data_IF_946248426528
#
_entry.id   IF_946248426528
#
_cell.length_a   1.000
_cell.length_b   1.000
_cell.length_c   1.000
_cell.angle_alpha   90.00
_cell.angle_beta   90.00
_cell.angle_gamma   90.00
#
_symmetry.space_group_name_H-M   'P 1'
#
loop_
_entity.id
_entity.type
_entity.pdbx_description
1 polymer ?
#
# COMPACT_ATOMS: atom_id res chain seq x y z
N UNK A 1 8.74 -22.02 13.53
CA UNK A 1 9.03 -22.04 15.03
C UNK A 1 7.58 -21.95 15.98
N UNK A 2 7.29 -20.81 16.11
CA UNK A 2 6.12 -20.33 16.87
C UNK A 2 4.73 -21.48 16.78
N UNK A 3 4.12 -21.68 15.55
CA UNK A 3 3.66 -22.93 14.86
C UNK A 3 3.82 -24.34 16.03
N UNK A 4 4.74 -24.72 15.98
CA UNK A 4 5.39 -25.83 16.68
C UNK A 4 5.32 -25.94 17.84
N UNK A 5 5.45 -24.59 18.73
CA UNK A 5 5.36 -23.93 20.25
C UNK A 5 3.92 -23.87 20.35
N UNK A 6 2.81 -23.51 19.72
CA UNK A 6 1.43 -23.83 19.86
C UNK A 6 1.10 -24.66 19.68
N UNK A 7 1.55 -25.46 18.77
CA UNK A 7 0.71 -27.36 18.89
C UNK A 7 1.72 -28.12 20.07
N UNK A 8 2.42 -27.46 20.84
CA UNK A 8 3.20 -27.78 21.90
C UNK A 8 2.41 -27.97 23.07
N UNK A 9 1.89 -26.11 23.12
CA UNK A 9 1.45 -25.92 24.27
C UNK A 9 -0.23 -26.65 24.35
N UNK A 10 -0.85 -26.76 22.98
CA UNK A 10 -2.18 -26.88 22.91
C UNK A 10 -1.93 -28.69 23.61
N UNK A 11 -1.04 -29.44 23.67
CA UNK A 11 -0.58 -30.63 23.27
C UNK A 11 -0.47 -30.79 25.27
N UNK A 12 0.12 -29.73 25.77
CA UNK A 12 0.33 -29.82 27.28
C UNK A 12 -0.34 -29.12 27.66
N UNK A 13 -1.38 -28.58 27.54
CA UNK A 13 -2.64 -28.68 28.28
C UNK A 13 -3.63 -29.77 29.24
N UNK A 14 -3.43 -29.66 30.02
CA UNK A 14 -3.93 -30.55 31.04
C UNK A 14 -5.40 -30.66 31.85
N UNK A 15 -5.76 -29.39 31.63
CA UNK A 15 -7.14 -29.21 32.46
C UNK A 15 -7.80 -28.13 31.06
N UNK A 16 -9.42 -28.10 31.64
CA UNK A 16 -10.03 -27.49 31.06
C UNK A 16 -10.15 -25.80 31.18
N UNK A 17 -9.15 -24.90 32.60
CA UNK A 17 -8.83 -23.66 31.92
C UNK A 17 -7.66 -23.44 31.88
N UNK A 18 -6.95 -24.45 31.45
CA UNK A 18 -5.65 -24.22 30.74
C UNK A 18 -5.98 -24.65 29.15
N UNK A 19 -6.60 -25.29 28.75
CA UNK A 19 -6.81 -25.59 27.23
C UNK A 19 -7.57 -24.72 27.24
N UNK A 20 -8.73 -23.84 27.56
CA UNK A 20 -9.76 -22.87 27.25
C UNK A 20 -8.07 -21.42 26.75
N UNK A 21 -7.36 -21.07 27.87
CA UNK A 21 -6.38 -20.32 27.70
C UNK A 21 -5.55 -20.27 26.59
N UNK A 22 -5.02 -21.64 26.20
CA UNK A 22 -4.24 -21.76 25.11
C UNK A 22 -4.46 -21.73 24.18
N UNK A 23 -6.41 -21.87 23.83
CA UNK A 23 -7.19 -21.48 22.63
C UNK A 23 -6.96 -19.68 22.48
N UNK A 24 -7.31 -19.48 23.56
CA UNK A 24 -7.39 -18.09 23.10
C UNK A 24 -6.07 -17.32 22.59
N UNK A 25 -4.89 -18.15 23.67
CA UNK A 25 -3.47 -17.74 22.77
C UNK A 25 -3.44 -18.36 21.32
N UNK A 26 -3.99 -19.60 20.66
CA UNK A 26 -4.14 -19.85 19.75
C UNK A 26 -4.51 -19.04 18.71
N UNK A 27 -6.06 -18.29 18.85
CA UNK A 27 -6.80 -17.25 18.14
C UNK A 27 -5.77 -16.42 18.39
N UNK A 28 -5.13 -15.89 19.02
CA UNK A 28 -4.40 -14.47 19.18
C UNK A 28 -3.30 -14.61 18.12
N UNK A 29 -2.44 -16.55 18.20
CA UNK A 29 -1.63 -15.97 17.29
C UNK A 29 -1.82 -16.41 15.60
N UNK A 30 -3.03 -16.72 15.71
CA UNK A 30 -3.52 -16.79 14.30
C UNK A 30 -4.12 -15.94 13.09
N UNK A 31 -4.50 -15.21 14.20
CA UNK A 31 -5.19 -13.91 13.72
C UNK A 31 -3.46 -12.44 13.47
N UNK A 32 -2.19 -12.81 14.39
CA UNK A 32 -1.64 -12.23 13.79
C UNK A 32 -0.64 -12.78 12.85
N UNK A 33 -0.76 -14.09 12.17
CA UNK A 33 -0.40 -14.93 10.86
C UNK A 33 -1.26 -14.53 9.78
N UNK A 34 -2.04 -14.26 10.05
CA UNK A 34 -3.36 -14.05 8.76
C UNK A 34 -3.03 -12.51 8.81
N UNK A 35 -2.58 -11.49 10.04
CA UNK A 35 -2.30 -10.14 9.44
C UNK A 35 -1.16 -9.91 8.97
N UNK A 36 -0.35 -10.60 8.69
CA UNK A 36 1.26 -10.75 8.43
C UNK A 36 0.97 -11.06 7.38
N UNK A 37 0.25 -12.14 6.15
CA UNK A 37 -0.21 -13.25 5.30
C UNK A 37 -0.90 -12.22 4.28
N UNK A 38 -1.93 -11.53 5.26
CA UNK A 38 -2.67 -10.12 4.27
C UNK A 38 -1.75 -9.22 4.06
N UNK A 39 -0.93 -8.56 4.90
CA UNK A 39 0.35 -7.52 4.64
C UNK A 39 1.34 -8.31 3.24
N UNK A 40 1.39 -9.18 3.44
CA UNK A 40 2.27 -9.73 2.24
C UNK A 40 1.76 -10.16 1.08
N UNK A 41 0.18 -10.87 1.06
CA UNK A 41 -0.23 -10.65 0.06
C UNK A 41 -0.76 -9.65 -0.75
N UNK A 42 -0.77 -8.40 0.01
CA UNK A 42 -0.74 -7.06 -0.58
C UNK A 42 0.47 -6.28 -1.51
N UNK A 43 1.79 -6.89 -1.08
CA UNK A 43 2.97 -6.81 -1.21
C UNK A 43 3.59 -7.24 -2.38
N UNK A 44 2.68 -8.81 -2.33
CA UNK A 44 2.58 -9.09 -3.82
C UNK A 44 1.69 -8.92 -5.25
N UNK A 45 0.31 -8.15 -4.41
CA UNK A 45 -0.60 -7.72 -5.70
C UNK A 45 -1.60 -8.54 -5.31
N UNK A 46 -1.48 -9.82 -4.35
CA UNK A 46 -2.70 -10.69 -4.30
C UNK A 46 -3.92 -10.07 -3.25
N UNK A 47 -4.16 -8.88 -4.28
CA UNK A 47 -5.40 -8.19 -3.35
C UNK A 47 -6.66 -9.01 -2.79
N UNK A 48 -7.36 -9.64 -3.58
CA UNK A 48 -7.88 -10.50 -3.42
C UNK A 48 -7.66 -11.86 -2.32
N UNK A 49 -6.79 -12.33 -2.28
CA UNK A 49 -6.04 -13.01 -1.05
C UNK A 49 -5.92 -12.51 0.16
N UNK A 50 -5.78 -11.12 -0.10
CA UNK A 50 -5.52 -10.38 1.32
C UNK A 50 -7.19 -9.79 1.80
N UNK A 51 -7.87 -9.94 1.13
CA UNK A 51 -9.23 -9.48 1.38
C UNK A 51 -9.96 -10.94 2.33
N UNK A 52 -9.64 -11.98 1.91
CA UNK A 52 -10.14 -13.31 2.30
C UNK A 52 -9.09 -13.51 3.72
N UNK A 53 -7.83 -13.28 4.10
CA UNK A 53 -7.12 -13.31 5.28
C UNK A 53 -8.00 -12.50 5.97
N UNK A 54 -8.36 -11.53 5.50
CA UNK A 54 -9.44 -10.40 6.50
C UNK A 54 -10.33 -10.71 7.20
N UNK A 55 -10.86 -11.44 6.29
CA UNK A 55 -11.92 -12.42 6.57
C UNK A 55 -12.10 -13.30 7.62
N UNK A 56 -10.80 -14.18 6.85
CA UNK A 56 -10.52 -15.08 8.29
C UNK A 56 -10.55 -14.31 10.09
N UNK A 57 -9.16 -13.42 10.12
CA UNK A 57 -9.15 -12.25 10.93
C UNK A 57 -10.56 -12.19 11.45
N UNK A 58 -11.18 -11.60 10.89
CA UNK A 58 -12.89 -11.20 11.63
C UNK A 58 -13.48 -12.64 12.41
N UNK A 59 -13.59 -13.49 11.15
CA UNK A 59 -14.08 -15.11 12.09
C UNK A 59 -13.29 -14.73 13.44
N UNK A 60 -12.21 -15.03 13.56
CA UNK A 60 -11.48 -15.03 15.16
C UNK A 60 -11.39 -14.50 15.87
N UNK A 61 -11.68 -12.80 15.62
CA UNK A 61 -12.08 -11.77 16.37
C UNK A 61 -13.70 -12.47 17.14
N UNK A 62 -14.31 -12.97 16.10
CA UNK A 62 -15.81 -13.47 16.67
C UNK A 62 -15.58 -14.25 17.91
N UNK A 63 -14.83 -15.14 17.36
CA UNK A 63 -14.42 -16.67 18.52
C UNK A 63 -13.75 -15.94 19.79
N UNK A 64 -13.06 -15.10 19.55
CA UNK A 64 -12.23 -14.62 21.04
C UNK A 64 -12.80 -13.77 21.84
N UNK A 65 -13.91 -12.90 21.15
CA UNK A 65 -14.83 -12.32 22.23
C UNK A 65 -15.64 -12.89 22.42
N UNK A 66 -16.56 -14.00 22.27
CA UNK A 66 -17.02 -15.17 22.86
C UNK A 66 -16.79 -15.86 24.15
N UNK A 67 -15.16 -15.75 23.92
CA UNK A 67 -14.60 -16.33 25.25
C UNK A 67 -13.88 -15.20 26.02
N UNK A 68 -13.26 -14.58 25.50
CA UNK A 68 -12.19 -12.95 26.53
C UNK A 68 -13.00 -12.24 25.60
N UNK A 69 -13.89 -11.26 26.12
CA UNK A 69 -14.21 -9.86 25.28
C UNK A 69 -12.86 -8.67 25.61
N UNK A 70 -12.86 -8.14 24.55
CA UNK A 70 -12.09 -7.13 24.33
C UNK A 70 -10.65 -7.66 24.17
N UNK A 71 -10.29 -8.92 24.19
CA UNK A 71 -8.83 -9.25 23.67
C UNK A 71 -8.90 -8.88 22.25
N UNK A 72 -9.66 -9.32 21.25
CA UNK A 72 -9.69 -9.14 20.17
C UNK A 72 -10.55 -8.01 19.43
N UNK A 73 -10.77 -6.87 19.55
CA UNK A 73 -12.51 -6.78 19.69
C UNK A 73 -13.27 -6.26 18.39
N UNK A 74 -14.56 -6.88 18.64
CA UNK A 74 -15.29 -6.56 17.63
C UNK A 74 -14.90 -4.82 17.16
N UNK A 75 -14.88 -4.83 16.00
CA UNK A 75 -15.55 -3.60 15.38
C UNK A 75 -17.02 -2.58 15.41
N UNK A 76 -17.11 -1.89 16.62
CA UNK A 76 -18.68 -1.03 16.21
C UNK A 76 -18.75 -0.58 14.85
N UNK A 77 -19.73 -0.78 14.77
CA UNK A 77 -20.51 0.07 13.18
C UNK A 77 -19.82 1.37 12.76
N UNK A 78 -19.51 2.10 13.78
CA UNK A 78 -18.75 3.99 13.73
C UNK A 78 -17.36 3.51 13.39
N UNK A 79 -16.68 2.31 13.41
CA UNK A 79 -15.64 2.55 13.30
C UNK A 79 -14.69 1.16 12.24
N UNK A 80 -16.18 0.79 11.68
CA UNK A 80 -15.76 0.22 10.86
C UNK A 80 -15.20 0.65 8.88
N UNK A 81 -15.82 1.81 8.69
CA UNK A 81 -15.48 2.63 7.96
C UNK A 81 -13.92 3.82 8.49
N UNK A 82 -13.82 3.68 9.27
CA UNK A 82 -12.82 4.13 9.93
C UNK A 82 -11.35 3.96 9.07
N UNK A 83 -10.54 4.62 8.59
CA UNK A 83 -9.01 4.33 7.99
C UNK A 83 -8.13 3.66 8.35
N UNK A 84 -8.14 2.58 9.56
CA UNK A 84 -7.34 2.35 10.05
C UNK A 84 -7.73 0.69 10.68
N UNK A 85 -9.03 0.37 10.75
CA UNK A 85 -10.32 -0.63 10.70
C UNK A 85 -10.10 -2.09 9.82
N UNK A 86 -9.57 -3.37 10.23
CA UNK A 86 -9.65 -4.03 9.37
C UNK A 86 -10.69 -4.13 8.17
N UNK A 87 -11.67 -4.16 8.26
CA UNK A 87 -12.59 -3.97 7.17
C UNK A 87 -12.84 -2.53 6.08
N UNK A 88 -11.95 -0.86 6.88
CA UNK A 88 -11.58 -0.22 5.40
C UNK A 88 -10.68 -0.77 4.68
N UNK A 89 -9.56 -1.62 5.58
CA UNK A 89 -8.40 -1.97 4.70
C UNK A 89 -8.97 -3.15 3.51
N UNK A 90 -9.73 -3.93 3.41
CA UNK A 90 -10.28 -5.15 3.48
C UNK A 90 -11.17 -4.47 1.97
N UNK A 91 -11.91 -3.38 2.56
CA UNK A 91 -12.50 -2.31 1.43
C UNK A 91 -11.77 -1.64 0.15
N UNK A 92 -10.36 -1.44 0.73
CA UNK A 92 -9.57 -1.12 -0.16
C UNK A 92 -8.49 -1.74 -1.03
N UNK A 93 -8.83 -3.57 -0.11
CA UNK A 93 -7.75 -4.46 -1.23
C UNK A 93 -8.86 -4.75 -1.95
N UNK A 94 -10.25 -4.70 -1.92
CA UNK A 94 -11.56 -5.22 -2.89
C UNK A 94 -11.03 -4.42 -4.23
N UNK A 95 -11.23 -2.96 -3.37
CA UNK A 95 -10.93 -1.97 -5.03
C UNK A 95 -9.53 -2.53 -5.98
N UNK A 96 -8.72 -3.07 -5.22
CA UNK A 96 -7.69 -2.97 -6.18
C UNK A 96 -7.59 -4.52 -6.71
N UNK A 97 -8.39 -5.14 -6.37
CA UNK A 97 -8.91 -6.29 -6.94
C UNK A 97 -9.31 -6.66 -8.21
N UNK A 98 -10.46 -5.04 -7.84
CA UNK A 98 -11.66 -5.30 -8.52
C UNK A 98 -10.87 -4.83 -10.34
N UNK A 99 -9.70 -3.92 -9.76
CA UNK A 99 -8.74 -3.19 -11.08
C UNK A 99 -8.30 -4.47 -12.17
N UNK A 100 -7.83 -5.98 -11.40
CA UNK A 100 -7.11 -6.63 -12.00
C UNK A 100 -7.39 -7.87 -12.63
N UNK A 101 -8.97 -8.14 -11.67
CA UNK A 101 -9.35 -9.32 -11.82
C UNK A 101 -10.86 -9.70 -13.09
N UNK A 102 -10.95 -8.76 -13.54
CA UNK A 102 -11.89 -8.46 -14.94
C UNK A 102 -13.03 -7.30 -13.87
N UNK A 103 -13.41 -7.19 -13.19
CA UNK A 103 -14.65 -6.52 -12.60
C UNK A 103 -14.63 -5.54 -13.06
N UNK A 104 -14.04 -4.30 -12.60
CA UNK A 104 -13.39 -2.83 -13.13
C UNK A 104 -13.12 -2.51 -14.18
N UNK A 105 -11.37 -3.35 -14.59
CA UNK A 105 -10.51 -3.33 -14.81
C UNK A 105 -9.74 -4.44 -15.20
N UNK A 106 -9.05 -4.99 -15.90
CA UNK A 106 -7.62 -5.99 -16.35
C UNK A 106 -6.79 -5.78 -16.00
N UNK A 107 -5.41 -6.54 -15.58
CA UNK A 107 -4.51 -6.57 -15.36
C UNK A 107 -3.34 -6.12 -16.60
N UNK A 108 -2.63 -5.47 -16.83
CA UNK A 108 -2.02 -5.27 -18.16
C UNK A 108 -0.66 -5.77 -17.21
N UNK A 109 0.22 -5.26 -16.44
CA UNK A 109 1.43 -5.73 -15.71
C UNK A 109 1.06 -5.34 -14.47
N UNK A 110 1.88 -6.34 -13.46
CA UNK A 110 2.53 -5.87 -11.81
C UNK A 110 3.67 -4.71 -12.27
N UNK A 111 4.32 -4.00 -11.72
CA UNK A 111 5.27 -3.33 -11.45
C UNK A 111 6.25 -4.32 -10.91
N UNK A 112 7.74 -4.40 -11.30
CA UNK A 112 8.59 -4.39 -9.81
C UNK A 112 8.60 -4.09 -9.17
N UNK A 113 8.56 -4.76 -7.50
CA UNK A 113 8.49 -4.58 -6.23
C UNK A 113 10.23 -3.20 -5.86
N UNK A 114 10.97 -3.56 -6.64
CA UNK A 114 12.35 -2.74 -6.05
C UNK A 114 11.68 -1.76 -7.45
N UNK A 115 12.34 -0.65 -7.27
CA UNK A 115 12.49 0.60 -7.84
C UNK A 115 14.10 1.51 -7.41
N UNK A 116 14.17 2.40 -8.81
CA UNK A 116 15.40 3.01 -8.37
C UNK A 116 15.33 4.29 -6.97
N UNK A 117 16.24 4.32 -6.52
CA UNK A 117 15.91 5.21 -5.37
C UNK A 117 16.48 6.44 -5.03
N UNK A 118 16.69 7.54 -5.07
CA UNK A 118 17.65 8.88 -4.54
C UNK A 118 16.71 9.26 -3.76
N UNK A 119 17.78 9.78 -2.43
CA UNK A 119 17.74 11.09 -1.70
C UNK A 119 17.63 12.52 -2.28
N UNK A 120 17.23 13.58 -2.14
CA UNK A 120 17.11 14.88 -2.58
C UNK A 120 16.98 16.06 -1.31
N UNK A 121 18.00 15.94 -0.55
CA UNK A 121 17.93 17.00 0.21
C UNK A 121 18.56 17.77 0.33
N UNK A 122 19.03 18.68 -0.74
CA UNK A 122 18.84 19.91 -1.57
C UNK A 122 17.73 20.24 -2.46
N UNK A 123 17.06 19.24 -2.53
CA UNK A 123 15.92 19.79 -3.63
C UNK A 123 15.67 19.98 -4.58
N UNK A 124 16.91 19.15 -5.22
CA UNK A 124 17.42 19.94 -6.73
C UNK A 124 17.27 19.00 -7.75
N UNK A 125 16.14 17.85 -7.56
CA UNK A 125 16.32 16.89 -8.75
C UNK A 125 15.20 17.14 -9.62
N UNK A 126 13.87 17.78 -9.18
CA UNK A 126 12.96 18.90 -10.44
C UNK A 126 14.39 19.69 -11.15
N UNK A 127 14.76 20.68 -10.80
CA UNK A 127 16.00 21.41 -11.99
C UNK A 127 16.61 20.81 -12.50
N UNK A 128 17.55 19.53 -11.49
CA UNK A 128 18.39 18.71 -13.06
C UNK A 128 17.34 17.94 -13.40
N UNK A 129 15.79 17.38 -13.28
CA UNK A 129 15.53 16.83 -14.25
C UNK A 129 15.31 15.17 -14.28
N UNK A 130 15.62 14.90 -12.83
CA UNK A 130 15.62 13.51 -12.14
C UNK A 130 14.70 12.52 -13.03
N UNK A 131 13.22 13.22 -13.30
CA UNK A 131 12.13 12.54 -14.04
C UNK A 131 12.04 12.11 -15.82
N UNK A 132 13.77 12.53 -16.11
CA UNK A 132 13.59 12.34 -17.53
C UNK A 132 15.13 11.39 -17.40
N UNK A 133 15.94 11.74 -16.63
CA UNK A 133 17.40 11.62 -16.42
C UNK A 133 17.55 10.19 -16.65
N UNK A 134 18.48 9.05 -17.11
CA UNK A 134 18.89 8.03 -17.08
C UNK A 134 19.24 7.44 -15.28
N UNK A 135 18.68 6.00 -15.47
CA UNK A 135 18.86 5.42 -13.84
C UNK A 135 20.54 5.39 -14.41
N UNK A 136 21.31 5.57 -13.20
CA UNK A 136 22.41 5.52 -13.43
C UNK A 136 22.98 4.62 -11.46
N UNK A 137 24.39 4.88 -11.29
CA UNK A 137 24.85 4.18 -10.49
C UNK A 137 24.73 4.89 -8.98
N UNK A 138 24.18 6.05 -9.23
CA UNK A 138 23.59 7.32 -7.89
C UNK A 138 22.77 6.67 -7.04
N UNK A 139 21.43 5.61 -8.11
CA UNK A 139 20.51 5.30 -7.41
C UNK A 139 20.60 3.64 -7.06
N UNK A 140 20.03 3.49 -5.61
CA UNK A 140 19.80 2.58 -5.15
C UNK A 140 18.66 1.83 -4.99
N UNK A 141 18.81 0.05 -5.57
CA UNK A 141 17.48 -0.39 -5.03
C UNK A 141 16.31 -0.10 -3.76
N UNK A 142 14.95 0.30 -3.74
CA UNK A 142 14.38 0.19 -2.82
C UNK A 142 13.05 -0.42 -2.86
N UNK A 143 12.61 -1.17 -2.41
CA UNK A 143 11.05 -2.16 -2.17
C UNK A 143 9.77 -1.22 -2.12
N UNK A 144 9.38 -1.08 -2.81
CA UNK A 144 8.22 0.45 -2.81
C UNK A 144 6.76 -0.84 -2.01
N UNK A 145 6.89 -1.81 -1.55
CA UNK A 145 5.84 -2.58 -0.62
C UNK A 145 6.10 -1.84 1.05
N UNK A 146 7.34 -1.28 1.28
CA UNK A 146 7.51 -1.26 2.37
C UNK A 146 8.28 0.14 2.68
N UNK A 147 8.10 0.84 4.09
CA UNK A 147 8.86 2.47 4.09
C UNK A 147 9.84 2.55 4.22
N UNK A 148 10.52 3.49 3.80
CA UNK A 148 11.73 3.56 3.27
C UNK A 148 12.94 3.63 4.93
N UNK A 149 12.01 4.15 6.15
CA UNK A 149 12.68 3.57 7.21
C UNK A 149 12.64 2.20 7.66
N UNK A 150 11.92 1.14 7.04
CA UNK A 150 12.37 -0.08 7.82
C UNK A 150 13.27 -0.82 6.60
N UNK A 151 13.90 0.17 5.67
CA UNK A 151 14.74 -0.27 4.72
C UNK A 151 16.15 0.47 5.30
N UNK A 152 16.69 0.79 6.51
CA UNK A 152 17.54 1.68 7.09
C UNK A 152 17.43 2.75 6.68
N UNK A 153 16.59 3.56 6.49
CA UNK A 153 17.05 4.97 6.14
C UNK A 153 16.57 5.72 7.32
N UNK A 154 17.17 5.66 8.01
CA UNK A 154 17.89 6.68 9.16
C UNK A 154 19.28 7.35 9.12
N UNK A 155 19.20 8.08 9.78
CA UNK A 155 20.28 8.58 10.41
C UNK A 155 21.16 7.51 11.83
N UNK A 156 22.66 8.01 12.03
CA UNK A 156 22.92 7.05 13.12
C UNK A 156 22.62 7.68 14.76
N UNK A 157 21.50 8.16 14.75
CA UNK A 157 20.58 8.49 16.09
C UNK A 157 18.85 7.63 15.69
N UNK A 158 18.96 7.05 14.43
CA UNK A 158 17.96 6.49 14.28
C UNK A 158 16.66 7.18 13.75
N UNK A 159 17.20 8.43 13.41
CA UNK A 159 16.11 9.16 12.99
C UNK A 159 15.44 8.69 11.23
N UNK A 160 14.38 7.98 10.89
CA UNK A 160 14.05 7.98 10.10
C UNK A 160 14.40 9.48 8.79
N UNK A 161 14.79 9.24 7.45
CA UNK A 161 15.39 10.14 6.66
C UNK A 161 14.03 10.48 6.31
N UNK A 162 13.96 12.06 6.09
CA UNK A 162 12.96 13.16 5.81
C UNK A 162 13.16 13.99 4.86
N UNK A 163 12.53 14.66 4.09
CA UNK A 163 12.34 15.77 3.12
C UNK A 163 12.15 15.10 1.73
N UNK A 164 12.72 15.14 0.34
CA UNK A 164 12.42 14.87 -0.80
C UNK A 164 13.18 13.79 -0.94
N UNK A 165 12.22 12.79 -2.06
CA UNK A 165 13.16 11.66 -2.17
C UNK A 165 12.61 11.50 -4.00
N UNK A 166 13.26 10.38 -4.46
CA UNK A 166 12.53 10.33 -5.75
C UNK A 166 12.74 8.84 -6.07
N UNK A 167 11.89 8.39 -6.98
CA UNK A 167 11.39 6.84 -6.92
C UNK A 167 11.65 7.07 -8.82
N UNK A 168 12.24 6.35 -9.01
CA UNK A 168 12.28 6.18 -10.75
C UNK A 168 12.47 4.33 -11.05
N UNK A 169 11.40 3.75 -12.22
CA UNK A 169 11.12 2.66 -12.91
C UNK A 169 11.08 2.76 -14.07
N UNK A 170 11.54 2.10 -15.05
CA UNK A 170 11.50 1.89 -16.51
C UNK A 170 10.82 0.92 -16.44
N UNK A 171 9.70 0.67 -16.98
CA UNK A 171 9.10 -0.40 -17.45
C UNK A 171 8.35 -0.82 -18.62
N UNK A 172 7.80 -1.67 -19.37
CA UNK A 172 7.37 -2.07 -21.00
C UNK A 172 5.37 -2.59 -20.78
N UNK A 173 5.20 -2.04 -21.75
CA UNK A 173 3.83 -1.71 -22.09
C UNK A 173 3.67 -3.20 -23.41
N UNK A 174 2.99 -4.03 -23.30
CA UNK A 174 2.92 -4.72 -24.41
C UNK A 174 2.41 -4.04 -25.48
N UNK A 175 3.10 -4.85 -27.11
CA UNK A 175 2.83 -3.45 -28.11
C UNK A 175 1.49 -3.86 -28.50
N UNK A 176 0.72 -4.81 -28.29
CA UNK A 176 -0.30 -5.40 -28.48
C UNK A 176 -1.52 -4.72 -27.72
N UNK A 177 -1.60 -4.41 -26.16
CA UNK A 177 -2.17 -3.70 -25.20
C UNK A 177 -2.91 -2.30 -26.19
N UNK A 178 -3.77 -1.71 -26.01
CA UNK A 178 -4.28 -0.44 -26.31
C UNK A 178 -4.25 0.37 -25.76
N UNK A 179 -3.72 1.24 -26.08
CA UNK A 179 -3.19 2.61 -24.84
C UNK A 179 -4.69 2.88 -24.67
N UNK A 180 -5.42 3.06 -25.03
CA UNK A 180 -6.95 3.56 -24.60
C UNK A 180 -7.29 3.32 -23.34
N UNK A 181 -7.48 3.92 -22.31
CA UNK A 181 -8.11 3.87 -21.07
C UNK A 181 -6.70 3.02 -19.84
N UNK A 182 -5.84 3.02 -20.35
CA UNK A 182 -3.81 2.59 -20.10
C UNK A 182 -4.30 3.20 -18.34
N UNK A 183 -4.15 2.82 -17.30
CA UNK A 183 -4.02 3.36 -15.93
C UNK A 183 -2.70 2.62 -15.01
N UNK A 184 -2.21 3.46 -14.52
CA UNK A 184 -0.78 3.50 -13.38
C UNK A 184 -1.82 3.90 -12.29
N UNK A 185 -1.63 2.46 -11.28
CA UNK A 185 -1.67 2.34 -10.11
C UNK A 185 -0.62 2.37 -9.35
N UNK A 186 -0.46 3.86 -8.57
CA UNK A 186 0.16 3.77 -7.07
C UNK A 186 -0.07 3.23 -5.73
N UNK A 187 0.14 1.98 -5.53
CA UNK A 187 -0.92 1.20 -4.76
C UNK A 187 -1.18 2.26 -2.92
N UNK A 188 -0.01 2.72 -2.45
CA UNK A 188 -0.65 4.25 -1.59
C UNK A 188 1.10 4.61 -0.88
N UNK A 189 1.21 6.03 -0.66
CA UNK A 189 2.39 6.57 -0.55
C UNK A 189 1.77 6.87 0.65
N UNK A 190 3.30 7.36 1.59
CA UNK A 190 3.29 7.88 2.68
C UNK A 190 3.74 9.20 2.69
N UNK A 191 3.19 10.51 2.83
CA UNK A 191 3.53 11.82 1.74
C UNK A 191 2.95 12.81 2.55
N UNK A 192 4.20 13.92 3.19
CA UNK A 192 3.36 15.70 3.08
C UNK A 192 2.65 15.76 1.84
N UNK A 193 3.75 15.27 0.29
CA UNK A 193 3.46 16.05 -1.01
C UNK A 193 3.68 14.97 -1.96
N UNK A 194 3.39 14.63 -3.00
CA UNK A 194 3.66 13.44 -4.00
C UNK A 194 3.17 14.10 -5.31
N UNK A 195 4.24 13.86 -6.30
CA UNK A 195 4.66 14.08 -7.43
C UNK A 195 5.26 13.36 -8.89
N UNK A 196 4.15 12.86 -9.59
CA UNK A 196 4.53 11.70 -10.53
C UNK A 196 4.97 12.33 -11.82
N UNK A 197 5.40 11.44 -12.88
CA UNK A 197 6.08 12.02 -14.13
C UNK A 197 6.09 10.25 -14.71
N UNK A 198 4.87 10.77 -15.81
CA UNK A 198 5.45 9.37 -16.99
C UNK A 198 6.22 9.76 -18.38
N UNK A 199 7.32 8.85 -18.96
CA UNK A 199 7.78 9.73 -19.40
C UNK A 199 8.33 11.20 -20.08
N UNK A 200 8.18 11.94 -19.10
CA UNK A 200 9.05 13.25 -18.23
C UNK A 200 7.67 14.21 -18.58
N UNK A 201 6.47 13.79 -19.04
CA UNK A 201 5.25 14.59 -18.50
C UNK A 201 4.88 14.27 -16.76
N UNK A 202 4.28 15.65 -16.31
CA UNK A 202 3.94 15.44 -14.80
C UNK A 202 2.70 15.32 -14.96
N UNK A 203 2.44 14.12 -14.62
CA UNK A 203 0.86 13.55 -14.52
C UNK A 203 0.15 14.55 -13.20
N UNK A 204 -1.29 14.44 -13.76
CA UNK A 204 -2.11 15.00 -12.66
C UNK A 204 -3.27 13.75 -11.78
N UNK A 205 -3.59 13.61 -11.07
CA UNK A 205 -4.42 12.46 -10.19
C UNK A 205 -5.44 13.47 -9.35
N UNK A 206 -6.10 12.63 -8.77
CA UNK A 206 -7.21 12.74 -8.14
C UNK A 206 -6.75 13.40 -6.75
N UNK A 207 -6.66 14.14 -6.30
CA UNK A 207 -6.11 14.70 -4.86
C UNK A 207 -7.61 15.09 -4.14
N UNK A 208 -8.03 14.96 -3.06
CA UNK A 208 -8.80 15.24 -2.16
C UNK A 208 -8.44 16.42 -1.58
N UNK A 209 -9.08 17.34 -2.00
CA UNK A 209 -8.10 18.84 -1.65
C UNK A 209 -7.73 18.98 -0.03
N UNK A 210 -6.94 19.34 0.14
CA UNK A 210 -5.97 19.58 0.94
C UNK A 210 -5.19 20.85 0.83
N UNK A 211 -5.48 21.59 2.06
CA UNK A 211 -4.39 22.64 2.33
C UNK A 211 -2.99 22.46 1.91
N UNK A 212 -2.21 21.53 2.16
CA UNK A 212 -1.04 21.64 1.07
C UNK A 212 -0.85 20.81 0.15
N UNK A 213 -0.19 21.66 -0.99
CA UNK A 213 0.02 21.27 -2.29
C UNK A 213 0.88 20.07 -2.30
N UNK A 214 0.14 18.72 -3.15
CA UNK A 214 0.57 17.59 -3.63
C UNK A 214 0.28 16.53 -2.43
N UNK A 215 -0.56 17.02 -0.95
CA UNK A 215 -0.86 16.34 -0.52
C UNK A 215 -1.76 15.21 -0.53
N UNK A 216 -1.34 13.59 -0.27
CA UNK A 216 -2.22 12.92 -0.97
C UNK A 216 -2.34 11.87 0.44
N UNK A 217 -3.66 11.03 0.72
CA UNK A 217 -4.06 10.39 1.62
C UNK A 217 -3.30 9.24 1.77
N UNK A 218 -2.53 8.93 2.52
CA UNK A 218 -1.42 8.29 2.73
C UNK A 218 -1.76 6.49 2.83
N UNK A 219 -2.83 6.14 2.51
CA UNK A 219 -3.81 4.72 2.24
C UNK A 219 -4.43 4.88 1.24
N UNK A 220 -4.65 5.29 0.93
CA UNK A 220 -5.73 5.70 -0.56
C UNK A 220 -4.84 5.53 -1.64
N UNK A 221 -5.07 4.48 -2.71
CA UNK A 221 -4.24 4.46 -3.95
C UNK A 221 -4.08 5.82 -5.21
N UNK A 222 -3.25 6.23 -5.46
CA UNK A 222 -2.97 6.87 -7.00
C UNK A 222 -3.34 6.35 -8.26
N UNK A 223 -4.54 6.38 -8.75
CA UNK A 223 -4.65 5.94 -10.19
C UNK A 223 -4.40 7.34 -11.02
N UNK A 224 -3.86 7.18 -11.94
CA UNK A 224 -3.07 8.14 -13.09
C UNK A 224 -3.44 7.25 -14.46
N UNK A 225 -4.29 8.45 -15.07
CA UNK A 225 -4.23 7.86 -16.62
C UNK A 225 -2.99 7.95 -17.52
N UNK A 226 -2.65 6.66 -17.89
CA UNK A 226 -1.66 7.09 -18.35
C UNK A 226 -1.39 7.13 -20.43
N UNK A 227 -2.79 6.89 -20.49
CA UNK A 227 -3.47 6.78 -22.28
C UNK A 227 -2.31 7.66 -23.03
N UNK A 228 -2.40 9.15 -22.79
CA UNK A 228 -1.74 9.97 -23.48
C UNK A 228 -0.25 9.94 -23.66
N UNK A 229 0.60 9.35 -22.86
CA UNK A 229 2.20 9.44 -22.65
C UNK A 229 2.27 8.29 -22.71
N UNK A 230 1.99 7.31 -22.66
CA UNK A 230 2.54 6.36 -22.49
C UNK A 230 2.86 5.46 -24.20
N UNK A 231 3.77 4.88 -24.40
CA UNK A 231 4.57 4.19 -25.84
C UNK A 231 4.31 3.02 -25.89
N UNK A 232 3.57 2.03 -26.04
CA UNK A 232 3.15 0.44 -26.28
C UNK A 232 4.13 0.08 -27.34
N UNK A 233 4.66 -1.24 -26.96
CA UNK A 233 5.81 -1.78 -27.48
C UNK A 233 7.52 -0.66 -27.36
N UNK A 234 7.35 0.00 -26.77
CA UNK A 234 8.71 0.60 -25.88
C UNK A 234 8.59 0.84 -24.70
N UNK A 235 9.97 0.78 -24.07
CA UNK A 235 10.30 1.66 -22.74
C UNK A 235 10.00 2.45 -22.34
N UNK A 236 9.17 2.75 -21.25
CA UNK A 236 8.28 3.92 -21.08
C UNK A 236 8.78 4.07 -19.06
N UNK A 237 9.13 5.32 -19.09
CA UNK A 237 9.64 5.36 -17.24
C UNK A 237 8.42 6.32 -16.94
N UNK A 238 8.56 6.17 -14.91
CA UNK A 238 7.74 6.86 -14.17
C UNK A 238 9.03 7.23 -13.09
N UNK A 239 8.81 7.62 -12.82
CA UNK A 239 9.45 9.13 -11.66
C UNK A 239 8.48 9.32 -10.58
N UNK A 240 8.65 9.05 -9.83
CA UNK A 240 7.94 9.89 -8.29
C UNK A 240 8.61 10.47 -7.16
N UNK A 241 8.27 11.61 -7.17
CA UNK A 241 9.04 12.30 -6.11
C UNK A 241 7.90 12.44 -4.65
N UNK A 242 8.70 11.97 -3.98
CA UNK A 242 7.86 12.09 -2.35
C UNK A 242 8.02 13.00 -1.36
N UNK A 243 7.92 14.10 -1.01
CA UNK A 243 7.98 14.83 0.28
C UNK A 243 7.38 14.03 1.73
N UNK A 244 8.68 14.63 2.57
CA UNK A 244 7.95 14.29 4.19
C UNK A 244 8.38 15.42 4.76
N UNK A 245 7.66 15.64 5.68
CA UNK A 245 7.89 16.60 6.69
C UNK A 245 8.83 16.13 7.99
N UNK A 246 9.56 16.75 9.08
CA UNK A 246 10.43 16.28 10.17
C UNK A 246 9.74 15.18 10.75
N UNK A 247 10.51 14.05 11.20
CA UNK A 247 9.79 13.04 11.77
C UNK A 247 8.77 13.26 12.83
N UNK A 248 8.13 12.36 13.07
CA UNK A 248 7.60 12.90 14.50
C UNK A 248 7.17 11.72 15.49
N UNK A 249 5.98 11.75 16.24
CA UNK A 249 6.62 10.19 16.78
C UNK A 249 5.90 8.96 15.81
N UNK A 250 5.66 8.85 14.58
CA UNK A 250 5.07 7.87 13.50
C UNK A 250 6.25 8.00 12.39
N UNK A 251 7.02 8.30 12.60
CA UNK A 251 7.96 8.71 11.08
C UNK A 251 7.77 7.12 10.37
N UNK A 252 7.50 8.01 8.98
CA UNK A 252 7.10 7.01 7.89
C UNK A 252 7.49 7.21 6.33
N UNK A 253 7.95 7.24 5.44
CA UNK A 253 7.59 7.51 4.30
C UNK A 253 7.69 6.61 3.10
N UNK A 254 7.90 6.92 1.99
CA UNK A 254 7.96 6.56 0.55
C UNK A 254 6.50 5.65 0.35
N UNK A 255 6.98 4.96 -0.95
CA UNK A 255 5.77 4.30 -1.30
C UNK A 255 5.57 2.64 -0.64
N UNK A 256 4.37 2.32 -0.36
CA UNK A 256 4.44 1.34 1.06
C UNK A 256 3.65 0.13 0.22
N UNK A 257 2.90 0.24 -0.99
CA UNK A 257 1.75 -1.26 -1.46
C UNK A 257 2.27 -0.84 -3.14
N UNK A 258 2.05 -2.19 -3.33
CA UNK A 258 2.36 -2.54 -4.95
C UNK A 258 1.85 -1.32 -5.61
N UNK A 259 2.52 -1.58 -6.60
CA UNK A 259 2.19 -0.85 -8.43
C UNK A 259 2.10 -1.86 -9.26
N UNK A 260 1.32 -1.31 -10.04
CA UNK A 260 0.38 -2.03 -11.03
C UNK A 260 0.09 -1.60 -12.50
N UNK A 261 0.22 -1.82 -13.45
CA UNK A 261 -0.97 -0.84 -14.25
C UNK A 261 -1.88 -2.17 -14.88
N UNK A 262 -3.22 -1.42 -15.51
CA UNK A 262 -4.51 -2.25 -15.82
C UNK A 262 -5.03 -1.77 -16.81
N UNK A 263 -5.98 -1.77 -17.85
CA UNK A 263 -6.47 -1.60 -18.27
C UNK A 263 -7.89 -1.05 -17.85
N UNK A 264 -8.70 -0.03 -18.00
CA UNK A 264 -9.91 0.58 -17.53
C UNK A 264 -10.97 0.07 -18.25
N UNK A 265 -12.31 -0.92 -17.81
CA UNK A 265 -13.52 -0.93 -18.76
C UNK A 265 -14.50 0.20 -18.59
N UNK A 266 -14.57 0.88 -17.69
CA UNK A 266 -14.84 2.53 -17.62
C UNK A 266 -13.77 3.29 -16.49
N UNK A 267 -13.96 4.55 -16.78
CA UNK A 267 -13.43 5.61 -15.87
C UNK A 267 -13.26 4.87 -14.41
N UNK A 268 -12.24 4.95 -13.65
CA UNK A 268 -12.58 4.52 -12.39
C UNK A 268 -13.30 5.61 -11.46
N UNK A 269 -14.52 4.84 -11.08
CA UNK A 269 -15.50 5.77 -9.71
C UNK A 269 -14.37 5.76 -8.71
N UNK A 270 -13.27 6.91 -8.43
CA UNK A 270 -12.79 6.84 -7.18
C UNK A 270 -13.26 6.90 -6.12
N UNK A 271 -13.76 5.68 -5.37
CA UNK A 271 -14.52 5.85 -4.09
C UNK A 271 -14.18 6.32 -2.97
N UNK A 272 -14.74 7.35 -2.80
CA UNK A 272 -15.13 8.13 -0.97
C UNK A 272 -16.52 7.77 -1.24
N UNK A 273 -16.85 7.03 -0.28
CA UNK A 273 -18.33 6.99 0.05
C UNK A 273 -17.87 8.57 1.26
N UNK A 274 -19.49 9.40 1.01
CA UNK A 274 -19.29 10.66 1.69
C UNK A 274 -18.43 11.10 2.93
N UNK A 275 -17.61 11.74 2.83
CA UNK A 275 -17.41 13.19 4.05
C UNK A 275 -19.11 13.45 4.36
N UNK A 276 -19.78 12.58 5.02
CA UNK A 276 -20.76 13.73 5.65
C UNK A 276 -20.13 14.33 6.25
N UNK A 277 -20.21 15.82 6.03
CA UNK A 277 -19.99 16.61 6.93
C UNK A 277 -20.50 16.63 8.38
N UNK A 278 -19.98 16.59 9.77
CA UNK A 278 -20.56 16.67 11.06
C UNK A 278 -21.49 18.09 10.59
N UNK A 279 -22.56 17.73 10.70
CA UNK A 279 -23.51 18.96 10.64
C UNK A 279 -23.25 20.07 11.59
N UNK A 280 -22.91 20.67 11.66
CA UNK A 280 -23.14 22.52 12.59
C UNK A 280 -23.47 21.87 13.88
#
# INVERSE_FOLDING_TARGET
KLDTLMESAEKAANNEKVKERVHVLRLTHDHMKLYLDMEESVAEGEFGKAVEDGEQMLTIRDEAEAIQTGLLPNSPDWVKNFRTSLEWHMTKYQGLADRIDGTSGELVSMLPREWSFKEDPEDVGTLYQWYNDPIDDSWRPLDTTLYWEAQGLQDEKGWGYWGKAWYALDFEVPADQPAENLWLTIGAVYNDGVWVWVNGERMNFRMDRHWRLGYHDVRTPIDIDISKVVHPGETNRVAVLVSTGMPGRNPRGGIHRRSFLWEAKAEPTGGSPDRADPAE
#
